data_IF_057507910033
#
_entry.id   IF_057507910033
#
_cell.length_a   1.000
_cell.length_b   1.000
_cell.length_c   1.000
_cell.angle_alpha   90.00
_cell.angle_beta   90.00
_cell.angle_gamma   90.00
#
_symmetry.space_group_name_H-M   'P 1'
#
loop_
_entity.id
_entity.type
_entity.pdbx_description
1 polymer ?
#
# COMPACT_ATOMS: atom_id res chain seq x y z
N UNK A 1 6.25 -10.14 18.11
CA UNK A 1 5.67 -8.94 16.87
C UNK A 1 6.29 -7.96 16.46
N UNK A 2 7.55 -7.64 15.24
CA UNK A 2 7.56 -6.34 15.46
C UNK A 2 6.70 -5.54 14.62
N UNK A 3 6.52 -4.34 15.29
CA UNK A 3 5.38 -3.75 15.27
C UNK A 3 5.98 -3.18 13.64
N UNK A 4 5.37 -2.90 12.93
CA UNK A 4 5.56 -2.00 11.48
C UNK A 4 5.63 -0.85 11.77
N UNK A 5 6.33 -0.23 10.64
CA UNK A 5 6.96 1.42 10.80
C UNK A 5 5.10 2.03 10.48
N UNK A 6 4.29 2.45 11.91
CA UNK A 6 3.49 3.54 11.58
C UNK A 6 3.96 4.51 9.93
N UNK A 7 2.85 4.87 9.66
CA UNK A 7 2.19 5.82 8.47
C UNK A 7 1.48 6.81 8.99
N UNK A 8 0.19 6.11 9.94
CA UNK A 8 -0.88 7.15 9.97
C UNK A 8 -1.05 6.45 12.17
N UNK A 9 -1.46 7.29 12.80
CA UNK A 9 -1.70 6.65 14.35
C UNK A 9 -3.16 8.02 14.34
N UNK A 10 -4.29 7.35 14.35
CA UNK A 10 -5.60 8.61 14.42
C UNK A 10 -6.41 7.82 15.45
N UNK A 11 -7.21 8.71 16.25
CA UNK A 11 -8.56 7.66 16.24
C UNK A 11 -9.04 7.03 15.59
N UNK A 12 -9.36 5.72 16.03
CA UNK A 12 -10.07 4.85 15.40
C UNK A 12 -9.36 4.29 13.73
N UNK A 13 -7.74 4.43 13.43
CA UNK A 13 -7.59 4.60 12.23
C UNK A 13 -6.08 3.88 12.74
N UNK A 14 -5.42 3.00 12.31
CA UNK A 14 -3.60 2.79 12.22
C UNK A 14 -3.59 2.52 11.03
N UNK A 15 -2.34 2.91 10.38
CA UNK A 15 -1.44 2.62 9.12
C UNK A 15 -0.44 2.41 9.51
N UNK A 16 0.04 0.76 9.29
CA UNK A 16 1.76 0.58 9.26
C UNK A 16 1.99 0.25 7.90
N UNK A 17 3.13 0.46 7.90
CA UNK A 17 4.45 -0.07 6.90
C UNK A 17 4.27 -1.91 7.31
N UNK A 18 4.35 -2.80 6.99
CA UNK A 18 4.30 -4.25 7.86
C UNK A 18 5.01 -4.73 7.50
N UNK A 19 5.72 -4.82 6.00
CA UNK A 19 7.20 -5.17 5.41
C UNK A 19 7.41 -4.59 3.95
N UNK A 20 9.05 -3.99 3.35
CA UNK A 20 8.96 -4.08 2.54
C UNK A 20 10.10 -5.44 2.11
N UNK A 21 10.07 -5.82 1.14
CA UNK A 21 10.76 -6.78 0.88
C UNK A 21 11.58 -6.49 -0.93
N UNK A 22 12.56 -6.81 -1.28
CA UNK A 22 13.27 -6.66 -2.39
C UNK A 22 13.18 -8.05 -2.98
N UNK A 23 13.46 -7.83 -4.00
CA UNK A 23 13.13 -8.98 -5.40
C UNK A 23 14.13 -8.45 -6.78
N UNK A 24 14.59 -9.48 -7.29
CA UNK A 24 15.75 -9.20 -8.19
C UNK A 24 14.42 -8.48 -9.19
N UNK A 25 13.82 -8.49 -9.75
CA UNK A 25 12.73 -7.68 -10.46
C UNK A 25 11.70 -6.54 -10.00
N UNK A 26 12.20 -5.46 -8.09
CA UNK A 26 11.60 -4.77 -7.87
C UNK A 26 11.49 -4.79 -6.39
N UNK A 27 10.74 -4.12 -5.70
CA UNK A 27 9.84 -4.01 -4.39
C UNK A 27 8.79 -4.53 -3.86
N UNK A 28 8.28 -5.26 -2.93
CA UNK A 28 6.88 -5.75 -2.20
C UNK A 28 7.05 -4.69 -1.39
N UNK A 29 5.31 -3.97 -1.24
CA UNK A 29 5.21 -3.40 -0.21
C UNK A 29 3.82 -4.24 0.49
N UNK A 30 4.12 -4.24 2.22
CA UNK A 30 2.99 -4.42 2.90
C UNK A 30 2.55 -3.45 3.63
N UNK A 31 1.21 -3.24 3.36
CA UNK A 31 0.78 -2.78 5.16
C UNK A 31 -0.25 -3.14 5.17
N UNK A 32 -0.47 -2.89 6.50
CA UNK A 32 -1.45 -2.93 7.88
C UNK A 32 -1.92 -2.10 7.82
N UNK A 33 -3.54 -1.85 7.23
CA UNK A 33 -4.62 -1.05 7.90
C UNK A 33 -6.05 -1.77 9.05
N UNK A 34 -5.86 -1.01 10.33
CA UNK A 34 -7.14 -1.36 11.01
C UNK A 34 -7.94 -0.29 11.20
N UNK A 35 -8.99 -0.04 11.07
CA UNK A 35 -9.66 0.60 11.11
C UNK A 35 -11.05 0.24 12.69
N UNK A 36 -11.22 0.73 13.20
CA UNK A 36 -12.71 0.91 14.16
C UNK A 36 -13.82 1.33 14.25
N UNK A 37 -14.66 1.19 15.02
CA UNK A 37 -15.93 1.65 15.03
C UNK A 37 -16.47 2.37 13.72
N UNK A 38 -17.09 3.61 14.00
CA UNK A 38 -18.05 3.92 12.44
C UNK A 38 -16.93 4.17 11.52
N UNK A 39 -16.23 4.07 11.23
CA UNK A 39 -15.29 4.61 10.05
C UNK A 39 -14.59 2.95 9.71
N UNK A 40 -14.96 2.17 10.82
CA UNK A 40 -14.68 0.68 9.96
C UNK A 40 -15.84 0.43 9.43
N UNK A 41 -17.23 0.87 9.33
CA UNK A 41 -18.35 0.74 8.71
C UNK A 41 -18.27 1.14 7.22
N UNK A 42 -17.81 2.25 7.30
CA UNK A 42 -17.62 3.54 6.15
C UNK A 42 -16.25 2.68 5.07
N UNK A 43 -15.06 1.85 5.99
CA UNK A 43 -14.22 1.00 4.78
C UNK A 43 -14.80 -0.24 4.09
N UNK A 44 -15.89 -1.04 5.18
CA UNK A 44 -16.86 -1.73 4.37
C UNK A 44 -17.43 -1.31 3.56
N UNK A 45 -18.20 -0.62 3.77
CA UNK A 45 -19.00 0.31 2.17
C UNK A 45 -18.11 0.37 0.86
N UNK A 46 -17.26 1.16 1.51
CA UNK A 46 -16.23 1.61 0.50
C UNK A 46 -15.64 0.58 -0.37
N UNK A 47 -15.13 -0.51 0.10
CA UNK A 47 -14.39 -1.46 -0.28
C UNK A 47 -15.37 -2.76 -1.12
N UNK A 48 -16.74 -2.39 -1.36
CA UNK A 48 -17.53 -3.61 -1.81
C UNK A 48 -17.11 -3.42 -3.39
N UNK A 49 -16.80 -5.31 -3.69
CA UNK A 49 -17.07 -5.30 -4.93
C UNK A 49 -17.93 -4.65 -6.04
N UNK A 50 -17.85 -4.41 -7.27
CA UNK A 50 -18.69 -4.02 -8.24
C UNK A 50 -18.94 -4.84 -9.10
N UNK A 51 -19.30 -6.18 -8.46
CA UNK A 51 -19.79 -7.49 -8.79
C UNK A 51 -21.14 -7.57 -8.69
N UNK A 52 -21.68 -6.50 -8.26
CA UNK A 52 -23.64 -7.10 -7.92
C UNK A 52 -23.96 -5.39 -9.29
N UNK A 53 -24.62 -5.94 -10.17
CA UNK A 53 -24.92 -5.24 -10.90
C UNK A 53 -26.15 -4.38 -10.33
N UNK A 54 -26.73 -4.95 -9.56
CA UNK A 54 -27.92 -4.07 -8.75
C UNK A 54 -27.41 -2.80 -7.77
N UNK A 55 -26.47 -3.10 -7.35
CA UNK A 55 -25.55 -2.24 -6.21
C UNK A 55 -25.53 -0.75 -7.30
N UNK A 56 -26.15 0.32 -7.51
CA UNK A 56 -26.10 1.52 -7.81
C UNK A 56 -25.44 1.97 -6.93
N UNK A 57 -25.01 1.78 -5.84
CA UNK A 57 -24.07 2.56 -4.96
C UNK A 57 -22.64 2.08 -4.84
N UNK A 58 -22.53 0.95 -5.50
CA UNK A 58 -20.87 0.10 -5.22
C UNK A 58 -20.17 1.22 -5.75
N UNK A 59 -18.78 1.43 -5.21
CA UNK A 59 -18.00 2.06 -5.58
C UNK A 59 -16.77 1.42 -5.22
N UNK A 60 -15.56 1.66 -5.68
CA UNK A 60 -14.49 0.92 -5.55
C UNK A 60 -13.62 1.59 -4.98
N UNK A 61 -13.79 1.74 -3.61
CA UNK A 61 -12.34 2.73 -3.11
C UNK A 61 -11.35 2.01 -2.42
N UNK A 62 -10.16 1.97 -2.29
CA UNK A 62 -9.62 1.81 -1.45
C UNK A 62 -8.10 3.01 -1.43
N UNK A 63 -7.26 1.90 0.16
CA UNK A 63 -6.29 2.84 0.33
C UNK A 63 -5.42 3.19 -0.94
N UNK A 64 -5.17 4.37 -1.35
CA UNK A 64 -4.66 5.20 -2.37
C UNK A 64 -2.97 4.68 -2.09
N UNK A 65 -2.37 4.31 -2.58
CA UNK A 65 -1.03 4.51 -1.98
C UNK A 65 0.21 4.87 -3.32
N UNK A 66 0.52 6.56 -3.10
CA UNK A 66 0.86 7.06 -4.11
C UNK A 66 2.87 6.91 -3.56
N UNK A 67 3.73 6.72 -4.58
CA UNK A 67 4.84 6.22 -4.34
C UNK A 67 5.99 7.41 -5.27
N UNK A 68 6.82 7.38 -4.45
CA UNK A 68 7.44 8.36 -5.16
C UNK A 68 9.05 7.72 -5.06
N UNK A 69 10.07 7.76 -5.92
CA UNK A 69 11.21 7.15 -5.74
C UNK A 69 12.19 7.43 -7.07
N UNK A 70 13.22 8.13 -7.15
CA UNK A 70 14.28 8.64 -8.38
C UNK A 70 13.15 9.29 -8.98
N UNK A 71 12.76 9.13 -10.24
CA UNK A 71 12.18 9.57 -11.44
C UNK A 71 10.75 9.20 -11.41
N UNK A 72 10.58 8.23 -10.68
CA UNK A 72 9.35 7.26 -10.68
C UNK A 72 8.42 7.61 -9.59
N UNK A 73 7.24 8.24 -10.21
CA UNK A 73 5.77 8.77 -9.43
C UNK A 73 4.26 8.27 -9.77
N UNK A 74 3.97 7.41 -9.11
CA UNK A 74 2.92 7.04 -9.42
C UNK A 74 1.45 6.31 -8.05
N UNK A 75 0.61 5.33 -8.33
CA UNK A 75 -0.27 5.09 -7.94
C UNK A 75 0.40 3.80 -7.78
N UNK A 76 0.47 3.20 -6.50
CA UNK A 76 0.74 1.43 -6.64
C UNK A 76 -1.13 0.96 -6.49
N UNK A 77 -1.18 -0.11 -7.20
CA UNK A 77 -2.13 -0.72 -7.48
C UNK A 77 -2.09 -2.21 -6.75
N UNK A 78 -2.85 -2.61 -5.51
CA UNK A 78 -3.23 -3.11 -4.56
C UNK A 78 -3.47 -4.21 -5.25
N UNK A 79 -2.45 -5.35 -4.82
CA UNK A 79 -2.31 -7.26 -5.68
C UNK A 79 -3.80 -7.51 -4.57
N UNK A 80 -4.26 -8.45 -5.35
CA UNK A 80 -5.34 -8.83 -4.17
C UNK A 80 -5.64 -8.46 -2.51
N UNK A 81 -6.58 -6.95 -2.47
CA UNK A 81 -7.24 -6.63 -0.99
C UNK A 81 -7.98 -7.67 -0.93
N UNK A 82 -7.86 -8.48 0.14
CA UNK A 82 -8.50 -9.57 0.77
C UNK A 82 -8.47 -9.36 2.93
N UNK A 83 -9.83 -8.68 2.59
CA UNK A 83 -10.05 -8.28 3.71
C UNK A 83 -9.56 -9.40 4.96
N UNK A 84 -8.92 -9.05 6.30
CA UNK A 84 -8.89 -10.83 7.25
C UNK A 84 -9.73 -10.84 7.33
N UNK A 85 -10.90 -10.20 7.97
CA UNK A 85 -11.75 -10.92 8.55
C UNK A 85 -12.96 -9.71 8.90
N UNK A 86 -14.05 -10.26 8.03
CA UNK A 86 -15.60 -9.50 8.47
C UNK A 86 -16.08 -9.60 7.68
N UNK A 87 -16.27 -9.83 6.53
CA UNK A 87 -18.00 -9.42 5.66
C UNK A 87 -18.95 -9.25 6.17
N UNK A 88 -18.79 -10.30 7.46
CA UNK A 88 -20.30 -10.46 8.11
C UNK A 88 -20.91 -8.76 9.20
N UNK A 89 -19.92 -7.98 8.95
CA UNK A 89 -20.84 -6.46 9.58
C UNK A 89 -20.76 -6.17 10.84
N UNK A 90 -19.80 -6.99 12.08
CA UNK A 90 -19.64 -6.16 12.84
C UNK A 90 -18.16 -6.54 13.13
N UNK A 91 -17.76 -5.25 13.90
CA UNK A 91 -16.00 -5.74 14.64
C UNK A 91 -15.17 -4.47 13.76
N UNK A 92 -13.78 -4.71 13.89
CA UNK A 92 -12.80 -3.94 13.28
C UNK A 92 -13.02 -4.04 11.84
N UNK A 93 -12.57 -3.49 11.03
CA UNK A 93 -12.07 -3.55 9.27
C UNK A 93 -10.57 -3.48 9.69
N UNK A 94 -9.78 -4.64 8.66
CA UNK A 94 -8.70 -4.89 8.93
C UNK A 94 -8.47 -6.10 7.42
N UNK A 95 -6.87 -5.06 6.79
CA UNK A 95 -7.17 -5.68 5.61
C UNK A 95 -5.21 -5.48 5.43
N UNK A 96 -4.97 -6.17 4.55
CA UNK A 96 -3.19 -6.18 4.51
C UNK A 96 -3.06 -5.83 3.08
N UNK A 97 -2.77 -5.06 2.13
CA UNK A 97 -2.97 -4.93 1.06
C UNK A 97 -1.59 -4.76 0.56
N UNK A 98 -1.24 -5.30 -0.26
CA UNK A 98 0.36 -5.20 -1.17
C UNK A 98 0.49 -4.49 -2.24
N UNK A 99 1.18 -3.61 -2.41
CA UNK A 99 1.91 -3.17 -3.55
C UNK A 99 3.07 -3.57 -4.47
N UNK A 100 3.40 -3.32 -5.52
CA UNK A 100 4.82 -3.85 -6.37
C UNK A 100 5.22 -2.54 -7.04
N UNK A 101 6.80 -2.50 -6.87
CA UNK A 101 7.15 -1.59 -7.15
C UNK A 101 8.43 -2.22 -8.15
N UNK A 102 8.05 -2.25 -9.87
CA UNK A 102 8.92 -2.71 -11.04
C UNK A 102 10.31 -2.68 -11.04
N UNK A 103 10.86 -2.03 -10.02
CA UNK A 103 12.25 -1.41 -9.59
C UNK A 103 12.76 -1.50 -8.40
N UNK A 104 14.02 -1.19 -7.90
CA UNK A 104 14.55 -1.21 -6.64
C UNK A 104 14.96 0.16 -6.98
N UNK A 105 14.37 1.12 -6.08
CA UNK A 105 14.93 2.68 -6.00
C UNK A 105 17.07 3.33 -6.12
N UNK A 106 16.99 3.71 -7.05
CA UNK A 106 18.58 3.79 -6.88
C UNK A 106 19.41 5.14 -5.82
N UNK A 107 18.04 5.83 -5.95
CA UNK A 107 18.25 6.83 -4.62
C UNK A 107 18.22 6.75 -2.89
N UNK A 108 18.02 4.96 -3.20
CA UNK A 108 17.93 4.29 -1.47
C UNK A 108 16.99 5.07 -0.49
N UNK A 109 16.03 5.78 -1.17
CA UNK A 109 14.94 6.43 -0.30
C UNK A 109 13.68 6.17 -1.31
N UNK A 110 12.61 6.13 -0.55
CA UNK A 110 11.46 6.23 -1.68
C UNK A 110 10.23 6.45 -0.27
N UNK A 111 9.55 7.60 -0.83
CA UNK A 111 8.55 8.17 -0.44
C UNK A 111 6.95 7.70 -0.47
N UNK A 112 6.47 7.09 0.42
CA UNK A 112 5.32 6.52 0.33
C UNK A 112 4.28 7.32 0.85
N UNK A 113 3.13 8.15 -0.11
CA UNK A 113 1.86 8.73 0.19
C UNK A 113 0.87 8.10 0.24
N UNK A 114 -0.30 8.15 1.41
CA UNK A 114 -1.18 6.81 1.50
C UNK A 114 -2.07 7.56 1.81
N UNK A 115 -3.59 7.70 1.11
CA UNK A 115 -4.53 8.12 1.02
C UNK A 115 -5.98 7.59 1.22
N UNK A 116 -7.01 7.57 1.81
CA UNK A 116 -8.39 7.47 2.03
C UNK A 116 -9.02 8.14 2.50
N UNK A 117 -9.75 9.23 1.92
CA UNK A 117 -10.52 10.17 2.26
C UNK A 117 -11.64 9.46 3.18
N UNK A 118 -12.45 8.54 2.07
CA UNK A 118 -13.78 8.54 2.64
C UNK A 118 -14.00 7.84 3.97
N UNK A 119 -12.88 7.13 4.45
CA UNK A 119 -12.51 6.52 5.59
C UNK A 119 -12.15 7.46 6.89
N UNK A 120 -11.62 8.57 6.09
CA UNK A 120 -10.79 9.88 7.14
C UNK A 120 -9.57 9.83 6.96
N UNK A 121 -9.06 8.91 6.37
CA UNK A 121 -7.37 8.99 5.83
C UNK A 121 -6.95 10.05 5.03
N UNK A 122 -6.38 11.13 5.41
CA UNK A 122 -5.93 12.35 4.75
C UNK A 122 -4.51 11.49 4.24
N UNK A 123 -4.26 12.67 2.94
CA UNK A 123 -2.58 12.25 2.79
C UNK A 123 -1.51 12.11 3.87
N UNK A 124 -1.32 10.93 3.90
CA UNK A 124 0.19 10.77 4.95
C UNK A 124 1.05 10.68 4.51
N UNK A 125 2.13 11.05 4.72
CA UNK A 125 3.46 10.80 3.62
C UNK A 125 4.50 10.38 4.70
N UNK A 126 5.61 9.26 4.41
CA UNK A 126 6.81 9.17 5.26
C UNK A 126 7.35 8.49 3.86
N UNK A 127 9.27 8.64 4.78
CA UNK A 127 9.92 8.26 3.81
C UNK A 127 10.81 7.01 4.44
N UNK A 128 10.96 5.79 3.45
CA UNK A 128 11.94 5.00 3.88
C UNK A 128 13.04 5.51 3.18
N UNK A 129 14.34 4.76 4.00
CA UNK A 129 15.18 4.68 3.84
C UNK A 129 15.78 2.93 3.44
N UNK A 130 16.40 2.85 2.08
CA UNK A 130 16.55 1.68 1.73
C UNK A 130 17.95 1.27 2.22
N UNK A 131 18.24 0.02 2.18
CA UNK A 131 19.56 -0.37 2.09
C UNK A 131 20.20 -0.25 0.61
N UNK A 132 21.43 -0.85 0.46
CA UNK A 132 21.74 -1.44 -1.02
C UNK A 132 20.81 -2.63 -1.73
N UNK A 133 20.82 -2.27 -2.92
CA UNK A 133 19.46 -3.59 -3.19
C UNK A 133 20.75 -4.85 -3.18
N UNK A 134 20.14 -5.82 -2.42
CA UNK A 134 20.43 -6.82 -2.54
C UNK A 134 20.69 -8.28 -3.69
N UNK A 135 19.97 -7.41 -5.04
CA UNK A 135 20.67 -8.13 -5.86
C UNK A 135 21.56 -7.12 -6.42
N UNK A 136 22.50 -8.27 -7.68
CA UNK A 136 23.62 -7.72 -8.13
C UNK A 136 22.78 -6.71 -9.76
N UNK A 137 22.83 -5.24 -9.43
CA UNK A 137 22.17 -4.50 -10.86
C UNK A 137 23.36 -5.07 -11.74
N UNK A 138 22.60 -5.91 -12.39
CA UNK A 138 23.31 -5.68 -14.00
C UNK A 138 22.75 -4.85 -14.87
N UNK A 139 23.97 -3.61 -14.43
CA UNK A 139 24.67 -2.89 -15.28
C UNK A 139 24.65 -3.77 -17.06
N UNK A 140 23.63 -3.25 -17.47
CA UNK A 140 23.97 -3.98 -19.26
C UNK A 140 24.97 -3.17 -19.77
N UNK A 141 25.90 -3.72 -19.56
CA UNK A 141 27.20 -3.44 -19.73
C UNK A 141 26.73 -2.52 -21.43
N UNK A 142 27.01 -1.39 -21.65
CA UNK A 142 27.56 -1.13 -22.83
C UNK A 142 28.76 -1.74 -23.06
N UNK A 143 29.09 -2.65 -23.72
CA UNK A 143 30.38 -3.08 -24.30
C UNK A 143 29.89 -3.73 -25.72
N UNK A 144 29.54 -2.89 -26.29
CA UNK A 144 29.01 -3.16 -27.70
C UNK A 144 29.87 -2.47 -28.04
N UNK A 145 31.38 -3.87 -28.68
CA UNK A 145 32.80 -3.30 -29.84
C UNK A 145 31.85 -2.45 -30.90
N UNK A 146 32.53 -1.49 -30.72
CA UNK A 146 34.07 -1.41 -32.21
C UNK A 146 34.99 -0.31 -32.26
#
# INVERSE_FOLDING_TARGET
MHAGMPIAAEKDLALELSAATAFASGLGLRLTLCVTGVRADFARYETRPLTDPGDWTAQWSYLAVHLGADDLAGFADPFHPTPDSGQDGSGPYRTTPQYWIGTYPTTKSLTITTSWPQVGLHPTSVTLTLGPSPFPTTAFGSDARR
#
